data_IF_299825972958
#
_entry.id   IF_299825972958
#
_cell.length_a   1.000
_cell.length_b   1.000
_cell.length_c   1.000
_cell.angle_alpha   90.00
_cell.angle_beta   90.00
_cell.angle_gamma   90.00
#
_symmetry.space_group_name_H-M   'P 1'
#
loop_
_entity.id
_entity.type
_entity.pdbx_description
1 polymer ?
#
# COMPACT_ATOMS: atom_id res chain seq x y z
N UNK A 1 -11.99 19.81 -13.43
CA UNK A 1 -10.87 19.17 -12.84
C UNK A 1 -10.95 17.90 -12.77
N UNK A 2 -11.01 16.41 -12.91
CA UNK A 2 -11.26 15.50 -12.19
C UNK A 2 -10.06 15.24 -11.29
N UNK A 3 -10.75 14.85 -9.82
CA UNK A 3 -9.57 15.15 -8.52
C UNK A 3 -8.63 13.20 -9.30
N UNK A 4 -7.55 13.30 -9.37
CA UNK A 4 -6.68 11.73 -9.70
C UNK A 4 -7.02 10.97 -8.44
N UNK A 5 -7.48 9.74 -8.62
CA UNK A 5 -7.60 8.32 -7.84
C UNK A 5 -6.43 8.63 -6.55
N UNK A 6 -4.96 8.58 -7.31
CA UNK A 6 -3.95 8.23 -6.80
C UNK A 6 -2.90 9.13 -7.17
N UNK A 7 -2.33 10.06 -6.37
CA UNK A 7 -0.81 10.84 -6.17
C UNK A 7 -0.21 10.49 -5.66
N UNK A 8 0.99 10.43 -6.07
CA UNK A 8 2.51 10.50 -5.33
C UNK A 8 3.07 11.45 -5.47
N UNK A 9 4.31 12.34 -4.35
CA UNK A 9 4.06 13.54 -4.83
C UNK A 9 6.08 13.47 -3.99
N UNK A 10 6.81 13.38 -5.02
CA UNK A 10 8.30 13.84 -4.03
C UNK A 10 8.65 12.46 -2.94
N UNK A 11 7.70 11.71 -3.54
CA UNK A 11 7.72 9.82 -2.45
C UNK A 11 9.37 10.08 -2.23
N UNK A 12 9.66 9.66 -1.18
CA UNK A 12 11.08 9.10 -1.00
C UNK A 12 11.46 7.98 0.36
N UNK A 13 11.97 6.94 0.41
CA UNK A 13 11.74 5.98 1.11
C UNK A 13 13.34 5.51 1.24
N UNK A 14 13.39 5.85 3.10
CA UNK A 14 15.18 5.11 3.41
C UNK A 14 14.96 4.23 4.44
N UNK A 15 15.15 3.38 4.10
CA UNK A 15 15.54 2.08 4.97
C UNK A 15 17.07 2.13 5.64
N UNK A 16 16.77 1.90 6.79
CA UNK A 16 18.29 1.95 7.83
C UNK A 16 18.12 3.19 8.53
N UNK A 17 20.00 4.10 9.35
CA UNK A 17 19.66 4.91 10.06
C UNK A 17 19.87 5.31 11.13
N UNK A 18 18.71 4.60 11.84
CA UNK A 18 18.75 5.31 13.19
C UNK A 18 19.88 5.54 13.65
N UNK A 19 20.00 6.50 14.34
CA UNK A 19 20.62 7.91 14.83
C UNK A 19 21.63 6.53 16.01
N UNK A 20 21.25 5.80 16.72
CA UNK A 20 22.07 4.81 17.16
C UNK A 20 22.33 3.23 17.11
N UNK A 21 22.04 3.14 15.60
CA UNK A 21 21.98 1.57 14.94
C UNK A 21 23.40 1.05 14.30
N UNK A 22 24.23 2.04 13.94
CA UNK A 22 25.66 1.72 12.95
C UNK A 22 25.03 1.34 11.84
N UNK A 23 23.94 1.21 11.60
CA UNK A 23 23.42 0.58 9.96
C UNK A 23 23.51 1.47 9.15
N UNK A 24 24.11 1.21 7.55
CA UNK A 24 24.10 1.73 6.49
C UNK A 24 22.90 2.14 6.20
N UNK A 25 22.61 3.55 5.87
CA UNK A 25 21.48 4.01 4.75
C UNK A 25 21.01 3.46 3.72
N UNK A 26 19.90 2.97 3.30
CA UNK A 26 20.06 2.63 1.70
C UNK A 26 18.65 2.98 1.45
N UNK A 27 18.92 3.95 0.08
CA UNK A 27 17.75 4.97 -0.36
C UNK A 27 17.12 3.74 -1.30
N UNK A 28 15.80 3.08 -1.14
CA UNK A 28 14.92 2.52 -1.75
C UNK A 28 14.15 3.34 -3.11
N UNK A 29 13.73 4.44 -2.58
CA UNK A 29 13.06 4.77 -3.59
C UNK A 29 13.14 6.49 -3.24
N UNK A 30 13.51 7.43 -4.24
CA UNK A 30 13.86 8.48 -4.50
C UNK A 30 13.41 9.93 -5.03
N UNK A 31 12.34 10.30 -4.97
CA UNK A 31 11.95 12.00 -5.55
C UNK A 31 10.69 11.32 -6.29
N UNK A 32 9.96 10.12 -6.03
CA UNK A 32 9.30 9.24 -7.19
C UNK A 32 8.26 10.11 -6.92
N UNK A 33 7.60 10.45 -8.40
CA UNK A 33 6.15 11.01 -9.00
C UNK A 33 5.31 10.50 -9.22
N UNK A 34 4.17 9.69 -9.54
CA UNK A 34 3.04 9.21 -10.25
C UNK A 34 1.24 9.32 -9.91
N UNK A 35 1.04 10.00 -11.28
CA UNK A 35 -0.61 10.06 -11.02
C UNK A 35 -1.21 9.10 -11.63
N UNK A 36 -2.33 8.77 -11.16
CA UNK A 36 -3.41 8.07 -11.37
C UNK A 36 -4.69 8.00 -11.34
N UNK A 37 -5.14 8.64 -12.81
CA UNK A 37 -6.31 8.79 -12.80
C UNK A 37 -7.39 8.19 -12.39
N UNK A 38 -8.85 8.59 -12.27
CA UNK A 38 -10.15 7.60 -11.84
C UNK A 38 -10.84 7.41 -12.87
N UNK A 39 -10.78 8.05 -13.83
CA UNK A 39 -11.40 7.76 -15.26
C UNK A 39 -10.90 8.34 -16.39
N UNK A 40 -10.35 7.41 -17.70
CA UNK A 40 -11.06 6.41 -17.91
C UNK A 40 -10.04 5.09 -17.11
N UNK A 41 -10.71 4.22 -16.72
CA UNK A 41 -10.19 3.48 -16.01
C UNK A 41 -8.60 2.84 -16.58
N UNK A 42 -7.53 2.63 -16.29
CA UNK A 42 -6.06 2.96 -16.83
C UNK A 42 -5.33 1.50 -16.56
N UNK A 43 -4.24 0.79 -16.90
CA UNK A 43 -3.22 0.05 -16.42
C UNK A 43 -2.23 0.60 -16.25
N UNK A 44 -1.33 1.14 -15.48
CA UNK A 44 -0.06 1.84 -15.07
C UNK A 44 0.69 0.26 -14.59
N UNK A 45 1.96 0.56 -15.92
CA UNK A 45 2.70 -0.43 -15.64
C UNK A 45 4.07 0.25 -15.29
N UNK A 46 4.49 -0.36 -14.02
CA UNK A 46 6.22 0.00 -13.21
C UNK A 46 7.09 -0.87 -14.05
N UNK A 47 8.15 -0.68 -14.55
CA UNK A 47 9.03 -1.63 -14.64
C UNK A 47 10.24 -0.64 -14.13
N UNK A 48 11.26 -1.74 -14.19
CA UNK A 48 12.60 -1.02 -13.87
C UNK A 48 13.52 -2.97 -13.30
N UNK A 49 14.92 -2.83 -13.36
CA UNK A 49 15.92 -4.09 -12.83
C UNK A 49 15.60 -4.35 -11.36
N UNK A 50 16.04 -5.36 -10.81
CA UNK A 50 15.77 -6.45 -9.40
C UNK A 50 16.43 -5.40 -8.20
N UNK A 51 15.69 -4.67 -7.20
CA UNK A 51 16.19 -3.60 -6.59
C UNK A 51 16.35 -2.47 -6.74
N UNK A 52 15.38 -2.00 -7.93
CA UNK A 52 14.96 -0.59 -8.72
C UNK A 52 14.12 0.03 -7.45
N UNK A 53 13.52 -0.58 -6.69
CA UNK A 53 12.61 0.05 -5.70
C UNK A 53 10.88 -0.40 -5.71
N UNK A 54 10.85 -0.97 -6.71
CA UNK A 54 9.17 -1.57 -7.15
C UNK A 54 8.27 -2.17 -6.14
N UNK A 55 9.09 -2.96 -5.30
CA UNK A 55 8.62 -3.75 -4.37
C UNK A 55 8.41 -2.66 -3.10
N UNK A 56 9.43 -1.63 -2.73
CA UNK A 56 9.03 -0.64 -1.92
C UNK A 56 7.86 0.11 -2.38
N UNK A 57 7.86 1.24 -3.77
CA UNK A 57 6.53 1.64 -3.95
C UNK A 57 5.56 0.73 -4.06
N UNK A 58 5.52 -0.16 -4.12
CA UNK A 58 3.88 -1.25 -4.24
C UNK A 58 3.46 -1.51 -2.34
N UNK A 59 4.51 -1.70 -1.81
CA UNK A 59 4.75 -1.55 -0.13
C UNK A 59 4.11 0.05 0.11
N UNK A 60 4.39 1.12 -0.12
CA UNK A 60 4.14 2.42 0.29
C UNK A 60 2.59 2.61 0.21
N UNK A 61 2.21 2.37 -1.40
CA UNK A 61 1.20 2.42 -1.82
C UNK A 61 -0.39 1.63 -0.82
N UNK A 62 0.43 0.18 -0.65
CA UNK A 62 -0.65 -0.85 0.24
C UNK A 62 -0.02 -0.25 1.67
N UNK A 63 0.32 0.77 1.79
CA UNK A 63 0.17 0.97 3.58
C UNK A 63 1.23 0.33 4.35
N UNK A 64 1.54 -0.75 4.13
CA UNK A 64 2.68 -1.45 4.57
C UNK A 64 3.75 -1.02 5.19
N UNK A 65 4.42 -0.23 4.50
CA UNK A 65 5.54 0.37 5.01
C UNK A 65 5.14 2.23 4.78
N UNK A 66 5.70 3.34 5.90
CA UNK A 66 5.47 4.03 5.63
C UNK A 66 6.75 5.15 4.86
N UNK A 67 6.12 6.01 3.94
CA UNK A 67 7.23 6.73 3.23
C UNK A 67 7.95 8.14 4.73
N UNK A 68 9.08 8.02 3.68
CA UNK A 68 10.47 8.97 4.28
C UNK A 68 10.05 10.74 4.61
N UNK A 69 9.92 10.89 3.08
CA UNK A 69 9.39 12.14 3.02
C UNK A 69 8.22 11.94 1.81
N UNK A 70 8.27 13.11 1.19
CA UNK A 70 6.62 13.41 0.21
C UNK A 70 5.13 12.94 0.78
N UNK A 71 4.63 13.01 -0.58
CA UNK A 71 3.22 12.37 0.15
C UNK A 71 2.14 11.48 -0.65
N UNK A 72 1.32 10.77 -0.25
CA UNK A 72 0.62 9.44 -1.27
C UNK A 72 -0.74 9.73 -0.76
N UNK A 73 -1.78 10.41 -1.97
CA UNK A 73 -2.70 11.31 -1.73
C UNK A 73 -3.64 9.97 -2.13
N UNK A 74 -4.77 9.70 -1.52
CA UNK A 74 -5.69 8.67 -1.97
C UNK A 74 -7.19 9.62 -2.10
N UNK A 75 -7.65 10.21 -3.86
CA UNK A 75 -8.68 10.81 -3.67
C UNK A 75 -8.63 11.98 -2.65
N UNK A 76 -7.55 12.58 -3.14
CA UNK A 76 -6.91 14.01 -2.32
C UNK A 76 -6.42 13.90 -0.75
N UNK A 77 -6.94 13.01 -0.37
CA UNK A 77 -6.62 12.97 1.38
C UNK A 77 -5.35 11.65 1.52
N UNK A 78 -4.33 12.25 2.83
CA UNK A 78 -2.88 12.32 2.40
C UNK A 78 -3.07 10.82 3.47
N UNK A 79 -2.54 9.45 2.75
CA UNK A 79 -2.72 7.86 3.66
C UNK A 79 -2.42 8.17 4.71
N UNK A 80 -0.97 9.19 4.90
CA UNK A 80 -0.25 8.92 6.42
C UNK A 80 -1.06 9.33 7.42
N UNK A 81 -2.19 10.47 6.95
CA UNK A 81 -3.00 11.15 7.65
C UNK A 81 -4.23 11.05 8.24
N UNK A 82 -4.55 9.62 7.27
CA UNK A 82 -5.77 8.92 7.60
C UNK A 82 -6.41 8.08 9.06
N UNK A 83 -7.48 8.54 9.42
CA UNK A 83 -7.84 8.13 10.69
C UNK A 83 -8.17 6.64 10.64
N UNK A 84 -9.07 5.83 11.44
CA UNK A 84 -8.72 4.07 11.17
C UNK A 84 -10.13 4.17 10.49
N UNK A 85 -11.13 5.24 10.38
CA UNK A 85 -12.45 4.88 9.18
C UNK A 85 -11.43 4.75 7.76
N UNK A 86 -11.03 6.05 7.42
CA UNK A 86 -10.82 6.34 6.33
C UNK A 86 -9.48 5.21 5.84
N UNK A 87 -8.43 5.05 6.68
CA UNK A 87 -7.75 3.71 6.21
C UNK A 87 -8.44 2.55 5.84
N UNK A 88 -9.80 1.56 6.49
CA UNK A 88 -10.31 0.87 6.02
C UNK A 88 -10.90 0.71 5.34
N UNK A 89 -11.18 2.49 4.55
CA UNK A 89 -12.09 2.55 3.47
C UNK A 89 -11.21 2.48 2.53
N UNK A 90 -9.55 3.08 2.60
CA UNK A 90 -8.36 2.35 1.62
C UNK A 90 -8.13 1.47 1.23
N UNK A 91 -8.29 0.55 2.37
CA UNK A 91 -8.02 -0.82 2.43
C UNK A 91 -8.63 -1.40 1.62
N UNK A 92 -10.50 -1.45 1.44
CA UNK A 92 -11.44 -1.79 1.12
C UNK A 92 -11.15 -1.58 -0.38
N UNK A 93 -10.71 -0.16 -0.68
CA UNK A 93 -10.77 -0.08 -2.02
C UNK A 93 -9.48 -0.22 -2.92
N UNK A 94 -8.17 -0.35 -2.53
CA UNK A 94 -6.69 -0.50 -2.83
C UNK A 94 -6.86 -1.77 -2.44
N UNK A 95 -6.77 -2.83 -3.22
CA UNK A 95 -6.09 -4.45 -3.36
C UNK A 95 -4.97 -5.00 -4.14
N UNK A 96 -4.26 -6.01 -3.21
CA UNK A 96 -3.50 -6.65 -3.82
C UNK A 96 -3.19 -7.81 -4.45
N UNK A 97 -2.69 -7.88 -5.42
CA UNK A 97 -2.42 -9.87 -6.22
C UNK A 97 -0.72 -9.63 -5.81
N UNK A 98 -0.60 -10.69 -5.28
CA UNK A 98 0.68 -11.32 -4.66
C UNK A 98 1.64 -12.04 -5.71
N UNK A 99 2.40 -11.87 -6.36
CA UNK A 99 3.22 -12.87 -7.16
C UNK A 99 2.93 -14.08 -6.46
N UNK A 100 3.05 -14.72 -5.30
CA UNK A 100 3.12 -16.02 -4.82
C UNK A 100 1.86 -15.70 -3.58
N UNK A 101 0.41 -15.83 -4.29
CA UNK A 101 -0.11 -16.13 -3.09
C UNK A 101 -0.29 -17.40 -1.82
N UNK A 102 0.37 -18.47 -1.94
CA UNK A 102 0.66 -18.76 -1.15
C UNK A 102 1.50 -18.81 0.46
N UNK A 103 2.07 -18.10 -0.28
CA UNK A 103 3.35 -17.27 0.68
C UNK A 103 2.49 -16.63 1.86
N UNK A 104 1.29 -16.09 1.82
CA UNK A 104 0.53 -15.30 2.04
C UNK A 104 -0.32 -16.03 3.51
N UNK A 105 -0.18 -16.95 2.96
CA UNK A 105 -1.27 -18.57 4.04
C UNK A 105 -0.50 -18.71 5.38
N UNK A 106 -0.76 -18.79 6.12
CA UNK A 106 -0.54 -19.41 7.69
C UNK A 106 -0.80 -20.93 7.63
N UNK A 107 -0.37 -21.74 7.22
CA UNK A 107 -0.52 -23.51 7.41
C UNK A 107 -0.84 -23.38 8.68
N UNK A 108 -1.13 -23.07 9.84
CA UNK A 108 -1.53 -23.31 11.27
C UNK A 108 -3.35 -22.76 11.02
N UNK A 109 -3.70 -22.20 10.61
CA UNK A 109 -4.70 -21.60 10.45
C UNK A 109 -5.71 -22.45 9.02
N UNK A 110 -6.87 -22.57 9.74
CA UNK A 110 -8.40 -23.32 8.03
C UNK A 110 -8.21 -21.94 7.20
N UNK A 111 -8.33 -22.49 6.06
CA UNK A 111 -8.49 -21.40 5.29
C UNK A 111 -9.69 -20.95 5.60
N UNK A 112 -10.75 -21.30 5.93
CA UNK A 112 -12.38 -20.33 6.54
C UNK A 112 -11.68 -19.61 7.56
N UNK A 113 -10.59 -19.60 7.95
CA UNK A 113 -10.12 -18.41 9.16
C UNK A 113 -10.14 -16.84 8.48
N UNK A 114 -9.53 -17.19 7.25
CA UNK A 114 -9.01 -15.36 6.47
C UNK A 114 -10.48 -15.35 5.71
N UNK A 115 -11.16 -15.95 5.34
CA UNK A 115 -12.69 -15.49 4.99
C UNK A 115 -13.21 -15.00 5.81
N UNK A 116 -12.97 -15.38 6.88
CA UNK A 116 -13.93 -14.85 8.49
C UNK A 116 -13.25 -13.69 8.83
N UNK A 117 -11.68 -13.35 8.88
CA UNK A 117 -11.43 -12.06 8.81
C UNK A 117 -12.13 -11.38 8.01
N UNK A 118 -11.89 -11.31 6.33
CA UNK A 118 -12.55 -10.27 5.66
C UNK A 118 -13.91 -10.03 5.97
N UNK A 119 -14.88 -11.29 5.76
CA UNK A 119 -16.00 -11.27 6.14
C UNK A 119 -16.00 -9.94 7.46
N UNK A 120 -15.69 -10.05 8.19
CA UNK A 120 -15.82 -9.16 9.84
C UNK A 120 -15.34 -8.22 9.84
N UNK A 121 -14.35 -7.74 9.25
CA UNK A 121 -13.28 -6.12 9.02
C UNK A 121 -14.13 -5.67 8.11
N UNK A 122 -14.19 -5.97 7.14
CA UNK A 122 -15.77 -5.75 6.20
C UNK A 122 -16.98 -5.37 6.36
N UNK A 123 -17.33 -5.93 7.56
CA UNK A 123 -18.56 -6.45 7.99
C UNK A 123 -19.90 -6.47 6.42
N UNK A 124 -18.63 -7.47 5.74
CA UNK A 124 -20.06 -7.95 4.23
C UNK A 124 -20.95 -8.91 4.50
N UNK A 125 -21.22 -9.56 5.44
CA UNK A 125 -22.31 -10.34 5.93
C UNK A 125 -22.55 -9.45 7.53
N UNK A 126 -24.08 -9.61 7.66
CA UNK A 126 -24.57 -9.63 8.55
C UNK A 126 -24.95 -10.93 9.54
N UNK A 127 -23.49 -11.28 10.77
CA UNK A 127 -23.98 -12.20 11.25
C UNK A 127 -25.80 -12.33 11.81
N UNK A 128 -26.06 -13.40 11.42
CA UNK A 128 -27.50 -14.05 11.68
C UNK A 128 -27.10 -15.22 11.65
N UNK A 129 -26.69 -16.13 12.43
CA UNK A 129 -27.07 -17.37 13.18
C UNK A 129 -26.71 -17.29 14.59
#
# INVERSE_FOLDING_TARGET
MTQPLLEIKNATKIYGGGFLSGQPTTVALQDFNLTIGDRPASITTIAGESGSGKTTLANLVLGFVKITSGQILFKGNDVALMDKAQQMEYRREVQAIFQDPYAVYNPFYRVKHIFDLVVNNFKLANNKS
#
